data_IF_425874412841
#
_entry.id   IF_425874412841
#
_cell.length_a   1.000
_cell.length_b   1.000
_cell.length_c   1.000
_cell.angle_alpha   90.00
_cell.angle_beta   90.00
_cell.angle_gamma   90.00
#
_symmetry.space_group_name_H-M   'P 1'
#
loop_
_entity.id
_entity.type
_entity.pdbx_description
1 polymer ?
#
# COMPACT_ATOMS: atom_id res chain seq x y z
N UNK A 1 -13.61 -2.99 -22.84
CA UNK A 1 -11.91 -3.15 -22.58
C UNK A 1 -11.40 -1.78 -21.88
N UNK A 2 -11.54 -1.14 -22.02
CA UNK A 2 -10.87 0.46 -21.13
C UNK A 2 -11.26 -0.16 -19.11
N UNK A 3 -12.56 -0.94 -19.09
CA UNK A 3 -12.22 -1.34 -17.60
C UNK A 3 -11.51 -2.50 -16.95
N UNK A 4 -10.73 -3.17 -17.93
CA UNK A 4 -10.00 -4.40 -17.94
C UNK A 4 -8.58 -3.52 -17.16
N UNK A 5 -8.19 -2.56 -17.60
CA UNK A 5 -7.08 -2.39 -17.16
C UNK A 5 -6.85 -1.57 -16.10
N UNK A 6 -8.26 -0.25 -16.11
CA UNK A 6 -8.10 0.43 -14.47
C UNK A 6 -8.38 -0.59 -13.33
N UNK A 7 -9.62 -1.74 -13.92
CA UNK A 7 -9.57 -2.51 -12.26
C UNK A 7 -8.15 -3.28 -12.03
N UNK A 8 -7.08 -3.60 -12.86
CA UNK A 8 -6.15 -4.40 -12.46
C UNK A 8 -5.01 -3.47 -11.25
N UNK A 9 -4.81 -1.69 -11.78
CA UNK A 9 -4.06 -1.07 -11.55
C UNK A 9 -4.62 -0.97 -9.86
N UNK A 10 -5.86 -0.64 -9.80
CA UNK A 10 -6.46 -0.61 -9.00
C UNK A 10 -6.54 -1.63 -7.63
N UNK A 11 -6.35 -2.57 -7.84
CA UNK A 11 -5.99 -3.58 -7.10
C UNK A 11 -4.77 -4.22 -6.70
N UNK A 12 -3.45 -3.28 -7.47
CA UNK A 12 -2.30 -3.72 -7.23
C UNK A 12 -1.95 -2.67 -5.74
N UNK A 13 -2.41 -1.54 -5.71
CA UNK A 13 -2.27 -0.64 -4.65
C UNK A 13 -2.41 -1.12 -3.18
N UNK A 14 -3.14 -1.88 -2.71
CA UNK A 14 -3.16 -2.75 -1.32
C UNK A 14 -2.02 -3.46 -0.96
N UNK A 15 -1.68 -4.33 -2.04
CA UNK A 15 -0.80 -5.09 -2.41
C UNK A 15 0.39 -4.80 -2.34
N UNK A 16 0.86 -3.20 -3.00
CA UNK A 16 1.79 -2.82 -2.64
C UNK A 16 2.17 -1.95 -1.78
N UNK A 17 1.30 -1.41 -0.96
CA UNK A 17 1.06 -1.16 0.42
C UNK A 17 1.38 -1.77 1.38
N UNK A 18 1.13 -2.87 1.16
CA UNK A 18 1.39 -3.93 2.29
C UNK A 18 2.47 -4.15 2.08
N UNK A 19 3.31 -4.49 1.03
CA UNK A 19 4.51 -4.73 0.51
C UNK A 19 5.42 -4.01 1.10
N UNK A 20 5.24 -2.26 0.61
CA UNK A 20 6.09 -1.61 1.05
C UNK A 20 6.00 -1.48 2.55
N UNK A 21 5.17 -1.39 3.49
CA UNK A 21 5.03 -1.17 5.12
C UNK A 21 5.64 -2.97 5.14
N UNK A 22 5.64 -3.35 4.54
CA UNK A 22 6.67 -5.13 5.34
C UNK A 22 8.13 -4.75 5.25
N UNK A 23 8.30 -4.32 3.91
CA UNK A 23 9.59 -3.88 3.73
C UNK A 23 10.19 -2.73 5.08
N UNK A 24 9.34 -1.51 5.42
CA UNK A 24 9.56 -0.76 6.45
C UNK A 24 9.45 -1.17 7.47
N UNK A 25 8.83 -2.37 8.04
CA UNK A 25 8.86 -2.65 9.10
C UNK A 25 10.06 -4.09 9.19
N UNK A 26 10.76 -4.21 8.41
CA UNK A 26 12.29 -4.98 8.18
C UNK A 26 13.15 -4.21 9.08
N UNK A 27 12.95 -2.53 8.89
CA UNK A 27 13.93 -1.91 9.70
C UNK A 27 13.63 -1.49 11.03
N UNK A 28 12.70 -2.08 11.30
CA UNK A 28 12.06 -2.39 12.99
C UNK A 28 12.65 -3.46 14.11
N UNK A 29 12.90 -2.96 15.16
CA UNK A 29 13.13 -4.18 16.05
C UNK A 29 11.89 -5.38 16.31
N UNK A 30 12.35 -6.39 16.15
CA UNK A 30 11.51 -7.95 15.66
C UNK A 30 10.19 -7.68 16.42
N UNK A 31 10.17 -7.28 18.22
CA UNK A 31 8.46 -7.00 18.81
C UNK A 31 7.92 -6.26 17.65
N UNK A 32 8.50 -4.97 17.46
CA UNK A 32 7.72 -3.72 16.89
C UNK A 32 7.37 -4.31 15.46
N UNK A 33 8.25 -5.21 14.81
CA UNK A 33 7.93 -6.07 13.46
C UNK A 33 6.31 -6.39 13.58
N UNK A 34 6.64 -7.53 14.56
CA UNK A 34 5.67 -8.47 14.76
C UNK A 34 4.41 -7.80 14.76
N UNK A 35 4.52 -6.52 15.84
CA UNK A 35 2.92 -5.94 16.10
C UNK A 35 2.60 -5.17 14.93
N UNK A 36 3.38 -4.36 14.49
CA UNK A 36 2.96 -3.88 13.16
C UNK A 36 2.43 -4.56 12.16
N UNK A 37 3.10 -5.57 11.95
CA UNK A 37 2.44 -6.61 11.33
C UNK A 37 0.91 -7.35 11.50
N UNK A 38 0.48 -7.52 12.70
CA UNK A 38 -0.37 -7.97 13.27
C UNK A 38 -1.34 -6.57 13.14
N UNK A 39 -0.90 -5.24 13.82
CA UNK A 39 -1.98 -4.04 13.70
C UNK A 39 -2.69 -3.81 12.51
N UNK A 40 -1.50 -3.84 11.54
CA UNK A 40 -1.85 -4.20 10.03
C UNK A 40 -2.66 -4.87 10.14
N UNK A 41 -3.21 -5.75 9.61
CA UNK A 41 -3.75 -6.79 9.27
C UNK A 41 -4.94 -6.48 10.09
N UNK A 42 -5.19 -6.23 11.14
CA UNK A 42 -6.11 -6.07 11.85
C UNK A 42 -7.07 -4.45 11.43
N UNK A 43 -6.49 -3.69 11.65
CA UNK A 43 -6.90 -2.55 10.88
C UNK A 43 -7.59 -2.71 9.54
N UNK A 44 -6.52 -3.42 8.63
CA UNK A 44 -7.35 -3.51 7.27
C UNK A 44 -8.40 -4.55 7.46
N UNK A 45 -8.85 -5.87 7.98
CA UNK A 45 -9.90 -6.26 8.61
C UNK A 45 -11.04 -5.94 9.02
N UNK A 46 -10.55 -4.41 10.26
CA UNK A 46 -11.80 -3.91 10.95
C UNK A 46 -12.26 -2.76 9.74
N UNK A 47 -11.66 -2.41 9.10
CA UNK A 47 -11.88 -1.65 7.83
C UNK A 47 -13.07 -2.07 6.54
N UNK A 48 -12.67 -3.44 6.11
CA UNK A 48 -13.41 -4.56 5.25
C UNK A 48 -14.44 -4.96 5.68
N UNK A 49 -14.79 -4.98 6.98
CA UNK A 49 -15.73 -5.28 7.81
C UNK A 49 -16.74 -4.02 8.26
N UNK A 50 -16.14 -3.14 8.95
CA UNK A 50 -16.76 -1.27 9.30
C UNK A 50 -17.33 -0.82 7.46
N UNK A 51 -16.43 -1.01 6.77
CA UNK A 51 -17.03 -0.27 5.37
C UNK A 51 -18.24 -0.88 4.68
N UNK A 52 -18.31 -2.46 4.78
CA UNK A 52 -18.65 -3.56 4.46
C UNK A 52 -20.48 -3.54 4.76
N UNK A 53 -20.31 -3.16 6.05
CA UNK A 53 -21.99 -3.27 7.41
C UNK A 53 -22.22 -1.70 7.74
N UNK A 54 -21.20 -0.88 7.28
CA UNK A 54 -21.78 1.06 7.52
C UNK A 54 -21.27 1.98 6.66
N UNK A 55 -20.48 1.91 5.89
CA UNK A 55 -20.35 3.35 4.98
C UNK A 55 -20.52 2.78 3.51
N UNK A 56 -20.49 1.20 3.14
CA UNK A 56 -20.61 0.98 1.73
C UNK A 56 -22.39 1.65 0.81
N UNK A 57 -23.54 1.73 1.58
CA UNK A 57 -24.41 2.30 1.33
C UNK A 57 -24.40 3.73 0.84
N UNK A 58 -23.14 4.27 0.84
CA UNK A 58 -22.31 5.82 0.78
C UNK A 58 -22.04 5.74 -0.04
N UNK A 59 -21.30 5.27 -0.48
CA UNK A 59 -20.21 4.98 -1.52
C UNK A 59 -20.61 5.60 -3.01
N UNK A 60 -19.62 6.73 -2.99
CA UNK A 60 -19.63 7.32 -4.36
C UNK A 60 -18.42 7.03 -5.45
N UNK A 61 -18.92 7.07 -6.51
CA UNK A 61 -17.27 6.44 -7.66
C UNK A 61 -16.09 7.55 -6.90
N UNK A 62 -16.05 8.83 -6.83
CA UNK A 62 -15.31 9.76 -6.52
C UNK A 62 -14.46 8.70 -4.71
N UNK A 63 -15.17 7.82 -3.78
CA UNK A 63 -14.43 7.36 -2.85
C UNK A 63 -13.68 6.54 -2.79
N UNK A 64 -13.67 6.02 -4.09
CA UNK A 64 -13.24 4.21 -4.11
C UNK A 64 -11.50 5.53 -4.84
N UNK A 65 -12.59 6.35 -5.61
CA UNK A 65 -10.82 6.86 -6.46
C UNK A 65 -9.87 8.06 -5.33
N UNK A 66 -10.63 8.36 -4.12
CA UNK A 66 -9.97 8.87 -3.14
C UNK A 66 -8.96 7.74 -2.30
N UNK A 67 -10.03 6.81 -1.75
CA UNK A 67 -9.26 5.92 -1.37
C UNK A 67 -7.83 5.17 -2.01
N UNK A 68 -7.71 5.05 -3.45
CA UNK A 68 -6.72 4.27 -4.20
C UNK A 68 -5.73 5.72 -4.15
N UNK A 69 -6.18 6.44 -4.10
CA UNK A 69 -4.79 7.76 -4.07
C UNK A 69 -4.40 7.89 -2.55
N UNK A 70 -5.11 7.81 -1.91
CA UNK A 70 -4.38 7.34 -0.07
C UNK A 70 -3.54 5.89 -0.29
N UNK A 71 -4.01 5.06 -0.74
CA UNK A 71 -3.44 3.94 -0.70
C UNK A 71 -1.85 4.54 -1.50
N UNK A 72 -1.96 4.75 -2.67
CA UNK A 72 -0.52 5.16 -3.03
C UNK A 72 0.20 6.58 -2.25
N UNK A 73 -0.24 7.28 -1.49
CA UNK A 73 0.52 7.93 -0.99
C UNK A 73 1.15 7.12 0.35
N UNK A 74 0.19 6.41 0.92
CA UNK A 74 0.47 5.64 1.87
C UNK A 74 2.25 4.83 1.62
N UNK A 75 2.04 4.04 0.18
CA UNK A 75 2.87 3.43 -0.49
C UNK A 75 4.19 4.24 -0.40
N UNK A 76 4.17 5.35 -1.29
CA UNK A 76 4.97 6.74 -0.73
C UNK A 76 5.49 6.66 0.60
N UNK A 77 4.57 7.33 1.81
CA UNK A 77 5.00 6.92 3.10
C UNK A 77 5.91 5.97 3.56
N UNK A 78 5.56 4.90 3.71
CA UNK A 78 6.23 3.48 3.50
C UNK A 78 7.56 3.49 3.29
N UNK A 79 7.84 3.79 1.87
CA UNK A 79 9.13 3.26 1.27
C UNK A 79 9.47 4.48 1.23
N UNK A 80 9.51 5.91 2.05
CA UNK A 80 10.29 6.91 2.30
C UNK A 80 10.85 6.96 3.60
N UNK A 81 10.36 6.34 4.05
CA UNK A 81 9.96 5.98 5.71
C UNK A 81 11.73 4.99 5.96
N UNK A 82 12.39 4.19 4.75
CA UNK A 82 13.37 3.41 5.04
C UNK A 82 14.18 4.47 4.74
N UNK A 83 14.07 5.48 4.39
CA UNK A 83 15.59 6.28 4.11
C UNK A 83 15.84 7.36 5.31
N UNK A 84 14.58 7.78 6.60
CA UNK A 84 15.05 8.26 7.43
C UNK A 84 16.35 7.97 8.31
N UNK A 85 17.16 8.40 8.90
CA UNK A 85 18.08 8.92 9.81
C UNK A 85 17.86 7.41 10.81
N UNK A 86 16.63 8.43 11.79
CA UNK A 86 15.72 7.66 12.47
C UNK A 86 15.26 6.21 12.18
N UNK A 87 15.56 4.98 13.07
CA UNK A 87 14.88 3.84 12.44
C UNK A 87 13.38 3.70 12.95
N UNK A 88 12.74 3.19 12.18
CA UNK A 88 11.37 3.12 12.55
C UNK A 88 11.34 3.14 13.59
N UNK A 89 10.69 4.35 14.43
CA UNK A 89 10.33 4.23 15.95
C UNK A 89 9.34 3.35 17.03
N UNK A 90 9.55 2.58 17.93
CA UNK A 90 8.68 2.01 18.45
C UNK A 90 6.81 2.91 18.62
N UNK A 91 7.27 4.06 18.49
CA UNK A 91 6.25 4.49 18.48
C UNK A 91 5.54 5.12 16.65
N UNK A 92 6.52 5.19 15.90
CA UNK A 92 6.16 5.34 14.67
C UNK A 92 5.36 4.36 13.70
N UNK A 93 6.09 3.13 14.39
CA UNK A 93 5.64 1.44 14.01
C UNK A 93 4.03 1.59 14.04
N UNK A 94 3.43 1.91 14.73
CA UNK A 94 1.89 1.75 15.15
C UNK A 94 1.48 2.47 14.32
N UNK A 95 1.85 3.81 14.27
CA UNK A 95 0.73 4.96 13.60
C UNK A 95 0.59 4.29 11.91
N UNK A 96 2.11 4.11 11.71
CA UNK A 96 2.42 3.71 9.81
C UNK A 96 1.44 2.12 9.87
N UNK A 97 1.62 1.38 10.57
CA UNK A 97 0.50 -0.13 10.79
C UNK A 97 -0.78 -0.21 10.82
N UNK A 98 -1.54 1.12 11.45
CA UNK A 98 -2.74 1.32 11.34
C UNK A 98 -3.21 2.25 10.14
N UNK A 99 -2.46 3.29 9.77
CA UNK A 99 -2.66 3.70 8.52
C UNK A 99 -2.49 2.85 7.21
N UNK A 100 -1.93 2.28 7.42
CA UNK A 100 -1.70 1.31 5.99
C UNK A 100 -2.73 0.63 5.96
N UNK A 101 -2.93 -0.21 7.13
CA UNK A 101 -4.15 -1.00 7.28
C UNK A 101 -5.22 -0.55 6.63
N UNK A 102 -5.48 0.38 7.52
CA UNK A 102 -6.85 1.13 7.34
C UNK A 102 -7.04 1.65 5.81
N UNK A 103 -5.84 2.25 5.21
CA UNK A 103 -6.18 2.46 3.50
C UNK A 103 -6.20 1.30 2.58
N UNK A 104 -5.47 0.54 2.80
CA UNK A 104 -5.45 -1.16 2.34
C UNK A 104 -7.18 -1.90 2.37
N UNK A 105 -7.79 -1.44 3.36
CA UNK A 105 -8.75 -1.78 3.99
C UNK A 105 -10.25 -1.14 3.45
N UNK A 106 -9.93 -0.04 3.06
CA UNK A 106 -10.90 1.03 2.45
C UNK A 106 -11.04 0.44 0.77
N UNK A 107 -9.72 0.49 0.28
CA UNK A 107 -9.57 0.03 -1.28
C UNK A 107 -10.21 -1.13 -1.42
N UNK A 108 -9.75 -2.56 -0.54
CA UNK A 108 -10.29 -3.31 -1.42
C UNK A 108 -11.79 -3.96 -1.09
N UNK A 109 -12.65 -3.03 0.03
CA UNK A 109 -13.92 -3.10 0.33
C UNK A 109 -14.89 -2.31 -0.59
N UNK A 110 -13.84 -1.09 -1.16
CA UNK A 110 -14.74 -0.10 -2.37
C UNK A 110 -14.83 -0.85 -3.68
N UNK A 111 -13.66 -2.35 -3.94
CA UNK A 111 -13.18 -3.14 -5.64
C UNK A 111 -14.58 -3.84 -5.36
N UNK A 112 -15.33 -4.33 -3.73
CA UNK A 112 -16.12 -5.50 -3.89
C UNK A 112 -15.03 -6.84 -3.94
N UNK A 113 -14.24 -7.10 -3.44
CA UNK A 113 -13.17 -8.03 -3.34
C UNK A 113 -13.47 -8.63 -1.83
N UNK A 114 -13.84 -9.00 -1.58
CA UNK A 114 -13.66 -9.92 -0.06
C UNK A 114 -12.73 -10.57 0.07
N UNK A 115 -11.87 -11.08 -1.10
CA UNK A 115 -10.91 -11.94 -0.75
C UNK A 115 -9.44 -11.03 -0.91
N UNK A 116 -10.01 -9.72 -1.26
CA UNK A 116 -8.28 -8.69 -1.32
C UNK A 116 -7.66 -8.61 -0.72
N UNK A 117 -8.13 -9.04 0.72
CA UNK A 117 -7.30 -9.05 1.92
C UNK A 117 -6.43 -10.11 2.43
N UNK A 118 -7.00 -11.09 1.71
CA UNK A 118 -6.09 -12.69 1.67
C UNK A 118 -5.22 -12.38 0.87
N UNK A 119 -4.98 -11.62 -0.19
CA UNK A 119 -4.27 -11.55 -1.72
C UNK A 119 -3.03 -10.33 -1.28
N UNK A 120 -3.59 -9.44 0.00
CA UNK A 120 -2.64 -8.87 0.49
C UNK A 120 -2.08 -8.69 1.46
N UNK A 121 -2.51 -9.68 2.30
CA UNK A 121 -1.35 -9.99 3.66
C UNK A 121 -0.48 -10.95 3.27
N UNK A 122 -0.16 -11.43 2.79
CA UNK A 122 1.01 -12.53 2.20
C UNK A 122 2.02 -11.26 1.89
N UNK A 123 1.82 -10.06 1.37
CA UNK A 123 3.33 -9.11 1.48
C UNK A 123 3.61 -8.74 2.50
N UNK A 124 2.82 -8.58 3.47
CA UNK A 124 3.59 -8.29 5.01
C UNK A 124 4.36 -8.91 5.68
N UNK A 125 4.30 -10.69 5.03
CA UNK A 125 5.72 -11.99 5.03
C UNK A 125 6.77 -11.18 4.52
N UNK A 126 7.11 -10.46 3.77
CA UNK A 126 8.58 -9.59 3.24
C UNK A 126 8.92 -9.18 4.19
N UNK A 127 8.42 -8.58 5.25
CA UNK A 127 9.51 -8.05 6.41
C UNK A 127 10.01 -8.98 6.80
N UNK A 128 9.90 -10.15 6.84
CA UNK A 128 11.10 -11.45 7.52
C UNK A 128 12.52 -11.43 6.47
N UNK A 129 11.68 -12.18 5.36
CA UNK A 129 12.95 -11.99 4.19
C UNK A 129 13.72 -10.35 4.10
N UNK A 130 13.37 -9.66 4.31
CA UNK A 130 13.93 -8.23 4.02
C UNK A 130 14.63 -8.09 5.58
N UNK A 131 14.37 -8.64 6.58
CA UNK A 131 15.27 -7.96 7.89
C UNK A 131 15.96 -9.15 8.00
N UNK A 132 15.84 -10.50 7.29
CA UNK A 132 17.29 -11.37 6.95
C UNK A 132 18.17 -11.09 6.08
N UNK A 133 17.51 -10.48 5.70
CA UNK A 133 18.84 -9.48 4.40
C UNK A 133 19.54 -8.36 5.11
N UNK A 134 19.53 -7.59 5.89
CA UNK A 134 19.74 -6.52 6.52
C UNK A 134 20.34 -6.66 7.53
N UNK A 135 20.09 -7.87 8.45
CA UNK A 135 20.75 -8.78 9.27
C UNK A 135 22.23 -9.58 8.83
N UNK A 136 22.49 -9.61 7.21
CA UNK A 136 23.38 -10.17 6.38
C UNK A 136 24.12 -8.29 5.93
N UNK A 137 23.62 -7.14 6.12
CA UNK A 137 24.53 -6.39 5.59
C UNK A 137 23.63 -6.39 4.38
N UNK A 138 22.88 -6.76 3.74
CA UNK A 138 22.45 -6.05 2.46
C UNK A 138 21.17 -5.24 2.48
N UNK A 139 21.52 -4.42 3.73
CA UNK A 139 20.26 -3.71 3.96
C UNK A 139 20.34 -2.79 2.66
N UNK A 140 21.28 -1.61 1.63
CA UNK A 140 21.34 -1.65 0.19
C UNK A 140 20.36 -2.11 -0.33
N UNK A 141 19.82 -3.36 -0.79
CA UNK A 141 19.20 -4.45 -1.88
C UNK A 141 17.71 -3.77 -0.98
N UNK A 142 17.10 -3.72 0.24
CA UNK A 142 16.10 -3.69 0.70
C UNK A 142 15.78 -1.84 0.00
N UNK A 143 16.73 -1.01 0.27
CA UNK A 143 16.53 0.30 0.22
C UNK A 143 16.88 0.85 -1.59
N UNK A 144 16.74 -0.04 -2.42
CA UNK A 144 16.47 -0.28 -3.92
C UNK A 144 15.15 -0.15 -4.22
N UNK A 145 14.92 -1.35 -3.81
CA UNK A 145 13.17 -1.96 -4.06
C UNK A 145 12.68 -0.62 -3.38
N UNK A 146 12.80 -0.24 -2.37
CA UNK A 146 11.97 0.56 -1.54
C UNK A 146 12.11 2.25 -2.75
N UNK A 147 13.50 2.44 -3.80
CA UNK A 147 12.89 3.86 -4.25
C UNK A 147 12.44 3.19 -5.34
N UNK A 148 12.71 1.73 -5.88
CA UNK A 148 11.46 1.59 -7.36
C UNK A 148 10.39 2.01 -6.65
N UNK A 149 9.58 1.63 -5.70
CA UNK A 149 8.40 1.24 -5.25
C UNK A 149 7.91 2.76 -5.19
N UNK A 150 8.86 3.36 -4.51
CA UNK A 150 8.49 5.19 -4.16
C UNK A 150 8.56 5.61 -5.39
N UNK A 151 9.70 5.55 -7.12
CA UNK A 151 9.25 6.01 -7.62
C UNK A 151 8.00 5.73 -8.47
N UNK A 152 7.36 4.34 -8.53
CA UNK A 152 6.34 3.95 -9.47
C UNK A 152 5.13 4.48 -8.00
N UNK A 153 5.18 4.75 -7.18
CA UNK A 153 4.04 5.29 -6.19
C UNK A 153 3.87 6.60 -6.47
N UNK A 154 5.05 7.25 -6.87
CA UNK A 154 4.93 8.92 -7.12
C UNK A 154 4.63 9.29 -8.21
N UNK A 155 4.86 8.14 -8.99
CA UNK A 155 4.09 7.86 -10.76
C UNK A 155 2.67 8.15 -10.90
N UNK A 156 2.63 7.12 -10.12
CA UNK A 156 1.08 6.56 -9.87
C UNK A 156 -0.02 7.94 -9.19
N UNK A 157 0.65 8.30 -8.19
CA UNK A 157 -0.13 9.36 -7.46
C UNK A 157 -0.03 10.67 -8.24
N UNK A 158 1.06 10.57 -9.49
CA UNK A 158 0.72 12.41 -10.11
C UNK A 158 0.05 12.04 -11.39
N UNK A 159 -0.01 10.74 -11.42
CA UNK A 159 -1.00 10.44 -12.85
C UNK A 159 -2.42 11.26 -12.83
N UNK A 160 -2.88 10.79 -11.66
CA UNK A 160 -4.26 11.51 -11.16
C UNK A 160 -4.18 12.89 -11.25
N UNK A 161 -3.24 13.82 -11.37
CA UNK A 161 -3.21 15.42 -11.58
C UNK A 161 -2.82 15.64 -12.81
N UNK A 162 -2.26 14.53 -13.77
CA UNK A 162 -2.24 14.84 -15.09
C UNK A 162 -3.25 15.25 -16.15
N UNK A 163 -3.31 16.35 -16.56
CA UNK A 163 -4.42 16.40 -17.42
C UNK A 163 -4.14 15.54 -18.94
N UNK A 164 -5.43 14.59 -18.95
CA UNK A 164 -5.33 14.10 -20.24
C UNK A 164 -5.66 14.75 -21.11
N UNK A 165 -4.23 14.95 -21.46
CA UNK A 165 -3.84 16.07 -22.85
C UNK A 165 -4.83 15.42 -23.73
N UNK A 166 -5.63 16.53 -24.45
CA UNK A 166 -7.14 16.89 -25.40
C UNK A 166 -6.88 16.46 -26.90
N UNK A 167 -6.93 15.36 -27.51
CA UNK A 167 -6.43 14.82 -28.52
C UNK A 167 -5.31 13.75 -28.38
N UNK A 168 -4.99 13.51 -27.15
CA UNK A 168 -4.17 11.96 -27.89
C UNK A 168 -5.70 10.82 -27.29
N UNK A 169 -5.08 10.61 -28.70
CA UNK A 169 -6.24 9.42 -29.12
C UNK A 169 -4.55 7.79 -28.83
N UNK A 170 -5.07 6.83 -27.80
CA UNK A 170 -4.09 5.49 -27.68
C UNK A 170 -3.65 5.57 -28.80
N UNK A 171 -2.75 5.38 -29.21
CA UNK A 171 -1.92 4.88 -30.69
C UNK A 171 -1.69 3.21 -30.65
N UNK A 172 -2.68 2.75 -29.36
CA UNK A 172 -2.04 1.27 -29.30
C UNK A 172 -3.33 0.45 -29.02
N UNK A 173 -4.61 1.03 -29.35
CA UNK A 173 -5.78 0.60 -29.76
C UNK A 173 -6.25 0.47 -31.32
N UNK A 174 -5.36 -0.02 -32.00
CA UNK A 174 -5.19 -0.82 -33.55
C UNK A 174 -5.14 -2.47 -33.38
#
# INVERSE_FOLDING_TARGET
>A
MVGESRVNADALAPSLLCAAHGLALAFAPSRARRMGAALSAAAAIAMVAIDAYVIRPAWGPMAVEQGTQACWFGVVVCAASVYLPVAVSRRIAPLLAVCAGLCCGIVISGQGDAVGVLRALPWLLLSWPAAWLIDRGAAVAVKVVCSWLLAVAVLAATLAWLPVTPGYLPDHLE
#
